data_IF_880097583725
#
_entry.id   IF_880097583725
#
_cell.length_a   1.000
_cell.length_b   1.000
_cell.length_c   1.000
_cell.angle_alpha   90.00
_cell.angle_beta   90.00
_cell.angle_gamma   90.00
#
_symmetry.space_group_name_H-M   'P 1'
#
loop_
_entity.id
_entity.type
_entity.pdbx_description
1 polymer ?
#
# COMPACT_ATOMS: atom_id res chain seq x y z
N UNK A 1 -12.38 32.08 -17.43
CA UNK A 1 -12.74 31.12 -16.81
C UNK A 1 -14.54 30.50 -16.45
N UNK A 2 -15.70 29.80 -17.58
CA UNK A 2 -16.78 29.39 -17.64
C UNK A 2 -17.15 29.14 -16.98
N UNK A 3 -18.32 29.52 -16.01
CA UNK A 3 -18.82 28.23 -14.89
C UNK A 3 -18.96 27.20 -15.53
N UNK A 4 -18.90 25.79 -15.75
CA UNK A 4 -19.16 25.04 -16.39
C UNK A 4 -21.13 24.93 -15.74
N UNK A 5 -21.84 24.04 -16.59
CA UNK A 5 -23.16 23.44 -16.40
C UNK A 5 -23.02 23.07 -15.16
N UNK A 6 -23.94 23.35 -14.21
CA UNK A 6 -24.24 22.13 -12.92
C UNK A 6 -24.66 21.16 -13.20
N UNK A 7 -24.73 19.86 -12.18
CA UNK A 7 -25.09 18.56 -12.31
C UNK A 7 -26.37 18.17 -12.21
N UNK A 8 -26.73 18.64 -11.54
CA UNK A 8 -28.63 19.14 -10.79
C UNK A 8 -28.62 20.21 -11.16
N UNK A 9 -29.66 20.04 -12.22
CA UNK A 9 -30.84 21.55 -12.41
C UNK A 9 -31.62 21.84 -11.78
N UNK A 10 -32.33 20.62 -11.35
CA UNK A 10 -33.65 20.67 -10.68
C UNK A 10 -33.80 19.08 -9.42
N UNK A 11 -34.30 19.55 -8.30
CA UNK A 11 -34.92 21.17 -7.77
C UNK A 11 -33.80 22.39 -7.61
N UNK A 12 -32.80 22.35 -7.04
CA UNK A 12 -31.27 23.26 -7.26
C UNK A 12 -30.34 23.00 -8.10
N UNK A 13 -29.83 23.76 -8.47
CA UNK A 13 -28.39 24.17 -9.44
C UNK A 13 -27.67 23.56 -8.44
N UNK A 14 -26.97 22.20 -8.56
CA UNK A 14 -26.05 21.79 -7.56
C UNK A 14 -24.93 21.31 -8.29
N UNK A 15 -23.32 21.41 -8.42
CA UNK A 15 -22.31 21.11 -8.85
C UNK A 15 -21.83 20.04 -8.33
N UNK A 16 -21.16 18.75 -8.49
CA UNK A 16 -20.34 18.02 -8.32
C UNK A 16 -18.91 18.20 -7.99
N UNK A 17 -18.52 17.81 -6.81
CA UNK A 17 -16.78 17.88 -6.12
C UNK A 17 -15.83 17.71 -7.29
N UNK A 18 -16.81 16.21 -8.16
CA UNK A 18 -15.77 16.14 -9.80
C UNK A 18 -15.81 16.74 -10.32
N UNK A 19 -16.89 17.49 -10.49
CA UNK A 19 -16.98 19.16 -11.57
C UNK A 19 -15.83 20.27 -11.36
N UNK A 20 -15.88 20.13 -10.30
CA UNK A 20 -15.00 21.32 -9.48
C UNK A 20 -13.83 20.99 -10.17
N UNK A 21 -13.28 19.83 -9.55
CA UNK A 21 -11.53 19.16 -9.85
C UNK A 21 -11.35 19.44 -11.01
N UNK A 22 -12.49 18.57 -12.08
CA UNK A 22 -12.09 18.34 -13.66
C UNK A 22 -11.59 20.29 -14.20
N UNK A 23 -12.36 21.00 -13.45
CA UNK A 23 -11.94 22.58 -13.49
C UNK A 23 -10.19 22.72 -13.76
N UNK A 24 -9.26 22.03 -12.81
CA UNK A 24 -8.26 22.15 -12.58
C UNK A 24 -7.32 21.26 -13.87
N UNK A 25 -8.13 20.75 -14.28
CA UNK A 25 -8.10 19.73 -15.44
C UNK A 25 -7.49 20.29 -17.00
N UNK A 26 -6.77 19.64 -17.88
CA UNK A 26 -6.50 20.45 -19.34
C UNK A 26 -7.27 19.38 -19.97
N UNK A 27 -7.88 19.81 -21.20
CA UNK A 27 -8.83 19.47 -21.86
C UNK A 27 -8.57 18.09 -22.77
N UNK A 28 -6.96 17.42 -22.35
CA UNK A 28 -5.95 16.70 -23.49
C UNK A 28 -6.16 15.61 -22.72
N UNK A 29 -6.52 15.63 -20.97
CA UNK A 29 -5.82 14.10 -20.30
C UNK A 29 -7.10 13.32 -20.41
N UNK A 30 -6.35 11.93 -20.69
CA UNK A 30 -7.34 10.91 -20.68
C UNK A 30 -6.63 9.37 -19.81
N UNK A 31 -7.36 9.01 -18.45
CA UNK A 31 -6.60 7.95 -18.03
C UNK A 31 -7.83 7.33 -17.39
N UNK A 32 -7.72 5.86 -17.62
CA UNK A 32 -8.62 4.45 -17.61
C UNK A 32 -8.34 3.63 -16.76
N UNK A 33 -8.46 3.67 -15.56
CA UNK A 33 -8.08 3.19 -14.64
C UNK A 33 -8.85 2.18 -13.18
N UNK A 34 -8.51 1.00 -13.28
CA UNK A 34 -9.72 0.43 -12.35
C UNK A 34 -10.97 -0.16 -12.50
N UNK A 35 -11.43 -1.03 -12.00
CA UNK A 35 -13.04 -2.13 -12.58
C UNK A 35 -12.66 -3.45 -13.18
N UNK A 36 -13.37 -3.87 -12.88
CA UNK A 36 -13.97 -5.17 -13.28
C UNK A 36 -14.68 -4.97 -14.62
N UNK A 37 -13.85 -5.58 -15.95
CA UNK A 37 -14.51 -5.45 -17.20
C UNK A 37 -16.16 -5.17 -17.43
N UNK A 38 -16.47 -3.43 -17.02
CA UNK A 38 -17.97 -3.15 -17.42
C UNK A 38 -17.74 -1.73 -17.47
N UNK A 39 -18.62 -1.30 -18.31
CA UNK A 39 -19.00 0.08 -18.63
C UNK A 39 -19.56 1.35 -17.54
N UNK A 40 -20.12 0.56 -16.47
CA UNK A 40 -20.28 1.29 -14.99
C UNK A 40 -19.94 0.83 -14.14
N UNK A 41 -19.56 1.30 -12.88
CA UNK A 41 -19.07 0.95 -11.39
C UNK A 41 -19.96 1.41 -10.61
N UNK A 42 -20.54 0.75 -10.26
CA UNK A 42 -21.99 0.76 -8.90
C UNK A 42 -20.91 1.67 -7.12
N UNK A 43 -19.91 1.25 -7.12
CA UNK A 43 -19.18 1.75 -6.16
C UNK A 43 -18.23 2.83 -6.58
N UNK A 44 -18.23 3.26 -7.29
CA UNK A 44 -17.27 4.53 -7.89
C UNK A 44 -15.70 4.08 -7.96
N UNK A 45 -15.25 2.95 -7.65
CA UNK A 45 -14.05 2.29 -8.10
C UNK A 45 -13.47 2.54 -9.55
N UNK A 46 -13.71 2.79 -10.29
CA UNK A 46 -13.12 2.72 -11.77
C UNK A 46 -12.91 4.36 -11.79
N UNK A 47 -11.67 4.58 -12.12
CA UNK A 47 -11.44 5.97 -12.45
C UNK A 47 -11.70 6.12 -14.17
N UNK A 48 -12.77 7.18 -14.52
CA UNK A 48 -12.35 7.44 -15.77
C UNK A 48 -12.12 9.22 -16.12
N UNK A 49 -10.80 9.25 -16.85
CA UNK A 49 -10.45 10.96 -17.13
C UNK A 49 -10.74 10.75 -18.60
N UNK A 50 -11.71 11.59 -18.87
CA UNK A 50 -11.65 11.93 -20.62
C UNK A 50 -11.83 12.91 -20.56
N UNK A 51 -11.01 13.89 -22.18
CA UNK A 51 -10.64 14.92 -22.52
C UNK A 51 -10.69 15.76 -21.05
N UNK A 52 -9.91 15.67 -19.98
CA UNK A 52 -9.90 17.12 -18.99
C UNK A 52 -11.10 16.22 -17.75
N UNK A 53 -12.06 15.88 -18.34
CA UNK A 53 -13.29 15.58 -17.18
C UNK A 53 -12.94 14.78 -16.34
N UNK A 54 -13.17 14.49 -15.60
CA UNK A 54 -13.79 13.49 -14.20
C UNK A 54 -15.11 12.75 -14.40
N UNK A 55 -15.27 11.92 -15.05
CA UNK A 55 -16.99 11.01 -15.15
C UNK A 55 -17.27 10.42 -14.16
N UNK A 56 -16.07 9.28 -13.57
CA UNK A 56 -16.21 8.32 -12.43
C UNK A 56 -14.95 8.05 -11.91
N UNK A 57 -15.38 7.77 -10.74
CA UNK A 57 -14.32 7.12 -9.78
C UNK A 57 -13.54 8.58 -8.59
N UNK A 58 -13.61 7.66 -7.25
CA UNK A 58 -12.83 8.29 -6.40
C UNK A 58 -11.40 8.80 -6.60
N UNK A 59 -11.24 10.11 -6.43
CA UNK A 59 -9.65 10.11 -6.38
C UNK A 59 -8.94 9.92 -5.36
N UNK A 60 -7.99 8.66 -4.99
CA UNK A 60 -7.94 8.37 -3.89
C UNK A 60 -5.77 8.49 -4.51
N UNK A 61 -5.27 7.93 -3.21
CA UNK A 61 -3.64 8.18 -3.18
C UNK A 61 -3.47 7.02 -4.82
N UNK A 62 -3.59 5.90 -5.47
CA UNK A 62 -3.60 5.53 -6.27
C UNK A 62 -3.38 6.51 -7.55
N UNK A 63 -4.40 6.96 -7.33
CA UNK A 63 -4.53 8.54 -8.90
C UNK A 63 -3.79 9.42 -8.65
N UNK A 64 -3.64 10.50 -7.84
CA UNK A 64 -2.84 11.61 -7.03
C UNK A 64 -1.71 11.34 -6.58
N UNK A 65 -1.30 10.02 -6.24
CA UNK A 65 0.21 9.72 -5.06
C UNK A 65 1.42 9.63 -6.28
N UNK A 66 2.38 9.30 -6.09
CA UNK A 66 3.40 9.24 -6.41
C UNK A 66 3.57 7.89 -7.47
N UNK A 67 2.49 7.31 -7.59
CA UNK A 67 2.34 5.91 -8.45
C UNK A 67 2.85 5.95 -10.59
N UNK A 68 3.67 5.06 -10.76
CA UNK A 68 3.60 5.31 -12.18
C UNK A 68 2.33 4.95 -12.69
N UNK A 69 1.87 5.76 -13.88
CA UNK A 69 0.75 5.98 -14.54
C UNK A 69 -0.32 6.73 -13.73
N UNK A 70 0.24 7.57 -12.58
CA UNK A 70 -0.91 8.20 -12.17
C UNK A 70 -1.16 9.49 -12.65
N UNK A 71 -2.04 10.46 -12.34
CA UNK A 71 -2.74 11.88 -12.87
C UNK A 71 -1.28 12.89 -12.49
N UNK A 72 -0.82 12.68 -11.74
CA UNK A 72 0.43 13.58 -12.31
C UNK A 72 1.56 13.54 -12.90
N UNK A 73 1.61 12.30 -12.95
CA UNK A 73 2.52 11.57 -13.55
C UNK A 73 2.52 11.61 -15.24
N UNK A 74 1.16 11.77 -15.92
CA UNK A 74 0.45 11.67 -16.87
C UNK A 74 0.65 13.12 -17.23
N UNK A 75 0.04 14.33 -16.24
CA UNK A 75 -0.19 15.36 -16.65
C UNK A 75 1.64 15.89 -16.99
N UNK A 76 3.06 15.57 -15.82
CA UNK A 76 4.04 15.33 -16.14
C UNK A 76 4.91 15.30 -17.74
N UNK A 77 4.13 14.36 -18.14
CA UNK A 77 4.65 13.42 -19.62
C UNK A 77 3.52 14.17 -20.42
N UNK A 78 2.89 14.46 -20.41
CA UNK A 78 2.00 14.79 -21.54
C UNK A 78 2.60 16.26 -22.14
N UNK A 79 3.20 16.99 -21.54
CA UNK A 79 4.15 17.96 -22.02
C UNK A 79 4.74 18.09 -23.36
N UNK A 80 4.94 16.87 -23.94
CA UNK A 80 5.59 16.27 -24.87
C UNK A 80 5.56 17.35 -26.00
N UNK A 81 4.47 18.01 -26.44
CA UNK A 81 4.62 19.06 -27.50
C UNK A 81 5.47 20.24 -27.11
N UNK A 82 5.31 20.87 -25.74
CA UNK A 82 6.32 21.97 -25.47
C UNK A 82 6.61 21.71 -24.36
N UNK A 83 7.67 21.31 -23.76
CA UNK A 83 8.43 20.88 -22.48
C UNK A 83 7.85 21.50 -21.57
N UNK A 84 8.04 22.48 -21.77
CA UNK A 84 8.17 23.75 -20.36
C UNK A 84 6.85 23.90 -20.17
N UNK A 85 5.69 23.87 -21.25
CA UNK A 85 3.93 23.94 -20.86
C UNK A 85 3.58 22.98 -19.86
N UNK A 86 3.96 21.67 -19.99
CA UNK A 86 3.55 20.66 -18.90
C UNK A 86 4.01 21.04 -17.70
N UNK A 87 5.18 21.14 -17.03
CA UNK A 87 5.37 21.40 -15.91
C UNK A 87 4.96 22.51 -15.66
N UNK A 88 4.72 23.64 -16.17
CA UNK A 88 3.97 24.44 -15.77
C UNK A 88 2.77 23.88 -15.60
N UNK A 89 2.17 23.79 -16.45
CA UNK A 89 0.85 22.88 -16.01
C UNK A 89 0.47 22.13 -15.05
N UNK A 90 1.80 21.18 -14.22
CA UNK A 90 1.67 20.49 -13.41
C UNK A 90 1.87 21.01 -12.21
N UNK A 91 2.52 22.00 -12.18
CA UNK A 91 2.66 22.97 -11.33
C UNK A 91 1.43 23.77 -10.84
N UNK A 92 0.33 24.45 -11.87
CA UNK A 92 -0.48 25.30 -11.52
C UNK A 92 -1.52 23.93 -11.25
N UNK A 93 -1.66 22.42 -11.75
CA UNK A 93 -2.46 21.58 -10.70
C UNK A 93 -2.44 21.38 -9.50
N UNK A 94 -0.97 21.23 -9.33
CA UNK A 94 -1.05 20.96 -7.78
C UNK A 94 -1.15 22.01 -6.78
N UNK A 95 -1.02 23.23 -7.04
CA UNK A 95 -1.46 24.38 -6.63
C UNK A 95 -3.10 24.55 -6.99
N UNK A 96 -3.50 24.77 -7.62
CA UNK A 96 -4.97 24.38 -7.91
C UNK A 96 -5.49 23.44 -7.18
N UNK A 97 -5.35 22.41 -6.97
CA UNK A 97 -5.78 21.32 -6.03
C UNK A 97 -5.41 21.31 -4.55
N UNK A 98 -4.35 21.72 -4.45
CA UNK A 98 -4.32 22.21 -2.70
C UNK A 98 -5.15 23.03 -2.33
N UNK A 99 -4.94 24.31 -2.92
CA UNK A 99 -6.13 25.42 -2.81
C UNK A 99 -7.81 24.90 -2.56
N UNK A 100 -8.17 24.25 -3.90
CA UNK A 100 -9.15 23.94 -4.10
C UNK A 100 -9.94 22.92 -2.86
N UNK A 101 -9.01 22.30 -2.55
CA UNK A 101 -9.79 21.19 -1.60
C UNK A 101 -9.18 21.44 -0.29
N UNK A 102 -8.16 22.49 0.23
CA UNK A 102 -7.84 23.09 1.46
C UNK A 102 -9.42 24.68 1.78
N UNK A 103 -10.22 24.71 0.48
CA UNK A 103 -10.97 25.88 0.81
C UNK A 103 -11.91 24.95 1.13
N UNK A 104 -12.45 23.85 0.54
CA UNK A 104 -13.55 22.76 1.07
C UNK A 104 -13.28 22.31 1.98
N UNK A 105 -11.74 22.18 2.48
CA UNK A 105 -12.03 21.28 3.77
C UNK A 105 -11.71 21.88 4.93
N UNK A 106 -11.27 23.34 4.87
CA UNK A 106 -11.70 24.93 6.17
C UNK A 106 -13.52 24.40 5.82
N UNK A 107 -13.94 24.53 5.27
CA UNK A 107 -15.83 24.72 5.19
C UNK A 107 -16.53 23.44 5.83
N UNK A 108 -15.92 22.11 5.29
CA UNK A 108 -16.46 21.26 5.67
C UNK A 108 -16.08 20.32 7.09
N UNK A 109 -14.66 21.05 8.01
CA UNK A 109 -14.19 20.27 9.18
C UNK A 109 -13.69 18.86 8.79
N UNK A 110 -12.98 18.08 9.42
CA UNK A 110 -11.96 17.16 9.42
C UNK A 110 -11.43 16.64 10.43
N UNK A 111 -12.10 15.97 11.33
CA UNK A 111 -11.86 15.35 12.71
C UNK A 111 -11.70 14.34 12.84
N UNK A 112 -11.02 13.33 14.05
CA UNK A 112 -10.74 12.02 14.46
C UNK A 112 -11.14 11.93 16.06
N UNK A 113 -12.30 11.38 16.65
CA UNK A 113 -12.21 11.12 17.79
C UNK A 113 -12.44 9.75 18.18
N UNK A 114 -12.40 9.53 19.61
CA UNK A 114 -12.35 8.31 20.14
C UNK A 114 -13.29 7.23 19.80
N UNK A 115 -14.30 7.62 19.25
CA UNK A 115 -15.84 7.36 18.87
C UNK A 115 -15.60 6.75 17.40
N UNK A 116 -14.66 7.08 16.84
CA UNK A 116 -13.97 6.32 15.30
C UNK A 116 -13.16 5.49 15.59
N UNK A 117 -12.99 4.48 17.13
CA UNK A 117 -11.93 3.53 17.30
C UNK A 117 -12.78 2.47 18.18
N UNK A 118 -14.58 3.21 18.34
CA UNK A 118 -15.41 2.38 19.07
C UNK A 118 -16.00 1.06 18.09
N UNK A 119 -15.44 0.20 18.04
CA UNK A 119 -16.57 -0.74 17.44
C UNK A 119 -17.86 -1.56 17.89
N UNK A 120 -19.07 -2.09 17.16
CA UNK A 120 -20.32 -2.58 17.36
C UNK A 120 -20.14 -3.67 18.76
N UNK A 121 -20.86 -3.64 20.04
CA UNK A 121 -20.77 -4.58 20.43
C UNK A 121 -20.63 -6.41 20.35
N UNK A 122 -21.69 -6.58 19.46
CA UNK A 122 -21.34 -7.65 18.62
C UNK A 122 -20.47 -7.89 17.65
N UNK A 123 -19.53 -7.08 17.33
CA UNK A 123 -18.08 -7.08 16.67
C UNK A 123 -17.14 -7.61 17.61
N UNK A 124 -17.32 -6.66 18.69
CA UNK A 124 -16.17 -7.55 19.94
C UNK A 124 -16.59 -8.20 20.51
N UNK A 125 -17.71 -9.04 20.45
CA UNK A 125 -17.89 -10.48 21.01
C UNK A 125 -17.10 -11.48 19.81
N UNK A 126 -17.51 -11.35 18.68
CA UNK A 126 -17.05 -12.41 17.79
C UNK A 126 -15.21 -11.76 17.52
N UNK A 127 -14.69 -10.47 17.47
CA UNK A 127 -13.35 -10.71 18.18
C UNK A 127 -12.63 -11.43 18.97
N UNK A 128 -13.19 -11.31 20.16
CA UNK A 128 -13.10 -11.88 21.44
C UNK A 128 -13.15 -13.70 20.96
N UNK A 129 -14.65 -14.32 20.50
CA UNK A 129 -14.08 -15.60 19.76
C UNK A 129 -13.02 -16.00 19.01
N UNK A 130 -12.63 -15.16 17.92
CA UNK A 130 -11.94 -15.49 17.16
C UNK A 130 -10.37 -14.78 17.98
N UNK A 131 -10.32 -14.88 18.78
CA UNK A 131 -9.00 -14.64 19.36
C UNK A 131 -8.76 -15.67 20.44
N UNK A 132 -10.00 -16.28 20.89
CA UNK A 132 -10.12 -17.20 22.02
C UNK A 132 -9.92 -18.73 21.33
N UNK A 133 -10.37 -18.92 19.60
CA UNK A 133 -9.96 -19.73 18.63
C UNK A 133 -8.47 -19.99 18.06
N UNK A 134 -7.81 -18.59 18.09
CA UNK A 134 -6.52 -18.90 18.10
C UNK A 134 -5.86 -18.81 18.96
N UNK A 135 -6.10 -18.80 20.38
CA UNK A 135 -5.74 -19.30 21.32
C UNK A 135 -5.71 -20.51 21.58
N UNK A 136 -7.32 -21.68 21.44
CA UNK A 136 -6.72 -22.57 21.66
C UNK A 136 -6.37 -23.66 20.35
N UNK A 137 -6.45 -23.19 19.08
CA UNK A 137 -6.24 -24.14 18.10
C UNK A 137 -4.17 -23.46 18.57
N UNK A 138 -3.72 -22.39 18.82
CA UNK A 138 -2.30 -22.20 19.05
C UNK A 138 -1.73 -23.57 20.46
N UNK A 139 -2.81 -23.92 21.17
CA UNK A 139 -2.33 -24.82 22.64
C UNK A 139 -2.70 -26.32 21.58
N UNK A 140 -3.19 -26.33 20.74
CA UNK A 140 -3.52 -27.68 19.71
C UNK A 140 -2.30 -28.21 19.78
N UNK A 141 -1.56 -27.14 18.49
CA UNK A 141 -0.91 -26.96 18.26
C UNK A 141 0.75 -27.24 19.30
N UNK A 142 0.46 -27.02 20.41
CA UNK A 142 1.67 -26.92 21.62
C UNK A 142 1.60 -28.80 21.69
N UNK A 143 0.04 -29.14 21.96
CA UNK A 143 0.17 -30.52 22.41
C UNK A 143 0.42 -31.65 21.56
N UNK A 144 0.44 -31.20 19.83
CA UNK A 144 0.79 -31.83 19.10
C UNK A 144 2.09 -31.85 18.78
N UNK A 145 3.01 -30.96 19.15
CA UNK A 145 4.60 -30.79 19.27
C UNK A 145 5.02 -32.00 20.59
N UNK A 146 4.33 -31.89 21.44
CA UNK A 146 4.78 -32.84 22.69
C UNK A 146 4.60 -34.22 22.30
N UNK A 147 3.58 -34.33 21.84
CA UNK A 147 3.38 -36.03 21.23
C UNK A 147 4.40 -35.90 19.76
N UNK A 148 5.69 -35.20 19.17
CA UNK A 148 6.37 -35.33 18.28
C UNK A 148 5.98 -35.38 16.76
N UNK A 149 4.37 -34.86 16.58
CA UNK A 149 3.64 -35.17 15.27
C UNK A 149 3.85 -33.52 14.38
N UNK A 150 5.00 -33.53 14.27
CA UNK A 150 5.09 -32.10 13.58
C UNK A 150 5.25 -32.19 12.44
N UNK A 151 4.65 -31.85 11.20
CA UNK A 151 5.44 -31.81 9.94
C UNK A 151 6.38 -30.65 9.70
N UNK A 152 7.30 -31.67 9.46
CA UNK A 152 8.86 -30.53 8.47
C UNK A 152 8.63 -30.22 7.68
N UNK A 153 8.90 -29.06 7.42
CA UNK A 153 9.59 -29.36 5.67
C UNK A 153 11.25 -29.37 5.98
N UNK A 154 11.70 -29.42 4.18
CA UNK A 154 12.90 -30.01 4.10
C UNK A 154 13.71 -28.83 4.47
N UNK A 155 15.07 -29.03 5.25
CA UNK A 155 15.92 -28.03 5.94
C UNK A 155 15.28 -27.39 6.80
N UNK A 156 14.07 -27.41 7.75
CA UNK A 156 13.59 -27.09 8.66
C UNK A 156 13.84 -27.71 9.84
N UNK A 157 14.35 -27.23 11.37
CA UNK A 157 14.49 -28.25 12.56
C UNK A 157 12.91 -27.91 12.99
N UNK A 158 12.45 -28.81 14.05
CA UNK A 158 11.46 -29.11 14.52
C UNK A 158 10.79 -28.12 15.27
N UNK A 159 11.83 -27.33 16.29
CA UNK A 159 11.89 -26.09 16.98
C UNK A 159 10.88 -25.42 15.60
N UNK A 160 11.89 -24.82 14.46
CA UNK A 160 11.68 -22.99 13.79
C UNK A 160 10.11 -23.95 13.12
N UNK A 161 10.23 -25.16 12.75
CA UNK A 161 8.65 -25.42 12.29
C UNK A 161 7.67 -25.01 13.14
N UNK A 162 7.71 -25.61 14.62
CA UNK A 162 6.64 -25.56 15.63
C UNK A 162 6.69 -24.10 15.87
N UNK A 163 7.02 -22.87 15.98
CA UNK A 163 7.83 -21.74 15.78
C UNK A 163 6.81 -20.99 14.91
N UNK A 164 6.74 -21.31 13.26
CA UNK A 164 6.44 -20.86 12.55
C UNK A 164 4.96 -21.06 12.17
N UNK A 165 4.81 -22.46 12.53
CA UNK A 165 3.35 -23.10 12.46
C UNK A 165 2.50 -21.69 13.76
N UNK A 166 3.60 -22.18 15.07
CA UNK A 166 1.91 -20.80 15.75
C UNK A 166 2.27 -19.55 15.09
N UNK A 167 3.45 -18.68 14.85
CA UNK A 167 3.22 -17.38 14.26
C UNK A 167 2.60 -17.62 12.77
N UNK A 168 2.06 -18.41 12.12
CA UNK A 168 1.32 -18.18 10.95
C UNK A 168 -0.38 -18.53 11.50
N UNK A 169 -0.73 -18.92 12.47
CA UNK A 169 -1.83 -18.99 13.04
C UNK A 169 -2.47 -17.93 13.63
N UNK A 170 -1.44 -17.15 14.52
CA UNK A 170 -1.42 -16.01 15.49
C UNK A 170 -1.65 -14.91 14.37
N UNK A 171 -1.12 -14.60 13.32
CA UNK A 171 -1.40 -13.81 12.40
C UNK A 171 -2.25 -13.78 11.49
N UNK A 172 -2.62 -15.02 11.12
CA UNK A 172 -3.94 -15.25 10.35
C UNK A 172 -4.94 -14.44 11.23
N UNK A 173 -5.77 -14.88 12.60
CA UNK A 173 -6.11 -14.12 13.72
C UNK A 173 -6.09 -13.15 13.36
N UNK A 174 -5.35 -12.28 13.43
CA UNK A 174 -5.06 -10.67 13.26
C UNK A 174 -5.50 -10.17 11.92
N UNK A 175 -5.24 -11.02 11.06
CA UNK A 175 -5.84 -10.58 9.66
C UNK A 175 -7.21 -10.69 9.61
N UNK A 176 -7.68 -12.01 9.99
CA UNK A 176 -9.52 -11.72 10.19
C UNK A 176 -9.77 -11.33 10.81
N UNK A 177 -9.65 -10.78 12.09
CA UNK A 177 -10.07 -9.46 13.17
C UNK A 177 -9.66 -8.22 12.19
N UNK A 178 -9.03 -7.68 11.60
CA UNK A 178 -8.52 -6.65 10.77
C UNK A 178 -9.99 -6.26 9.28
N UNK A 179 -9.87 -7.53 9.01
CA UNK A 179 -10.83 -7.33 7.52
C UNK A 179 -12.38 -7.39 8.37
N UNK A 180 -12.55 -7.87 9.67
CA UNK A 180 -14.25 -7.76 10.10
C UNK A 180 -14.64 -7.07 10.68
N UNK A 181 -13.26 -5.79 11.31
CA UNK A 181 -13.25 -4.19 12.39
C UNK A 181 -13.43 -3.95 10.37
N UNK A 182 -12.83 -4.18 9.36
CA UNK A 182 -12.68 -3.13 8.30
C UNK A 182 -14.69 -3.06 7.51
N UNK A 183 -14.77 -3.79 7.55
CA UNK A 183 -16.30 -4.68 6.55
C UNK A 183 -17.60 -3.53 7.95
N UNK A 184 -17.05 -3.59 8.95
CA UNK A 184 -18.49 -3.42 9.84
C UNK A 184 -18.26 -1.83 10.26
N UNK A 185 -17.00 -1.07 9.92
CA UNK A 185 -17.64 0.46 10.35
C UNK A 185 -17.96 0.97 9.17
N UNK A 186 -18.40 2.12 9.73
CA UNK A 186 -19.71 2.84 8.96
C UNK A 186 -18.25 3.75 7.59
N UNK A 187 -18.80 3.62 6.42
CA UNK A 187 -18.25 4.26 5.49
C UNK A 187 -17.83 6.09 6.05
N UNK A 188 -18.51 6.78 6.84
CA UNK A 188 -18.13 7.97 7.52
C UNK A 188 -17.04 8.04 8.52
N UNK A 189 -17.05 6.99 8.99
CA UNK A 189 -15.86 7.12 9.81
C UNK A 189 -14.88 7.79 9.42
N UNK A 190 -13.46 8.83 9.97
CA UNK A 190 -12.75 9.54 9.98
C UNK A 190 -11.31 8.26 9.61
N UNK A 191 -11.60 7.64 10.30
CA UNK A 191 -9.86 6.91 10.32
C UNK A 191 -10.45 5.91 9.24
N UNK A 192 -11.54 5.11 8.97
CA UNK A 192 -12.09 4.73 7.49
C UNK A 192 -11.61 5.35 6.27
N UNK A 193 -12.24 6.69 6.17
CA UNK A 193 -11.91 7.97 5.47
C UNK A 193 -10.85 7.99 5.22
N UNK A 194 -9.61 8.06 5.82
CA UNK A 194 -8.07 8.36 6.00
C UNK A 194 -7.47 7.14 5.42
N UNK A 195 -7.20 6.10 5.71
CA UNK A 195 -7.41 4.97 5.23
C UNK A 195 -7.58 4.77 3.82
N UNK A 196 -8.75 4.39 3.25
CA UNK A 196 -9.57 4.63 2.12
C UNK A 196 -8.75 5.81 1.33
N UNK A 197 -8.74 7.02 1.53
CA UNK A 197 -7.57 7.98 0.69
C UNK A 197 -6.47 7.56 0.80
N UNK A 198 -5.65 6.92 1.57
CA UNK A 198 -4.60 6.63 1.56
C UNK A 198 -3.55 7.34 2.35
N UNK A 199 -4.13 8.27 3.06
CA UNK A 199 -3.36 9.73 3.97
C UNK A 199 -2.45 9.34 4.60
N UNK A 200 -3.41 8.62 5.70
CA UNK A 200 -2.40 8.18 6.85
C UNK A 200 -3.05 7.01 7.17
N UNK A 201 -2.28 6.07 8.06
CA UNK A 201 -2.79 4.90 8.57
C UNK A 201 -2.99 3.42 7.67
N UNK A 202 -3.07 2.31 8.14
CA UNK A 202 -3.25 1.23 7.21
C UNK A 202 -4.31 0.66 7.79
N UNK A 203 -4.65 -0.88 7.45
CA UNK A 203 -5.83 -1.88 7.58
C UNK A 203 -5.45 -2.11 9.07
N UNK A 204 -4.40 -2.28 9.03
CA UNK A 204 -3.40 -3.19 10.31
C UNK A 204 -3.07 -2.16 11.81
N UNK A 205 -3.19 -0.59 11.41
CA UNK A 205 -2.93 0.24 12.27
C UNK A 205 -4.66 0.45 12.96
N UNK A 206 -5.76 0.14 11.84
CA UNK A 206 -7.19 0.39 12.58
C UNK A 206 -7.08 -1.12 13.34
N UNK A 207 -6.44 -2.27 12.87
CA UNK A 207 -7.22 -3.82 13.69
C UNK A 207 -6.43 -3.34 15.10
N UNK A 208 -4.84 -2.78 14.88
CA UNK A 208 -4.52 -2.73 16.43
C UNK A 208 -4.93 -2.14 17.45
N UNK A 209 -5.53 -0.52 17.01
CA UNK A 209 -6.08 0.07 17.64
C UNK A 209 -7.50 -0.85 18.28
N UNK A 210 -8.55 -1.05 17.85
CA UNK A 210 -9.32 -2.11 17.94
C UNK A 210 -9.93 -3.06 18.67
N UNK A 211 -8.88 -3.65 17.71
CA UNK A 211 -8.88 -5.69 18.23
C UNK A 211 -7.88 -5.66 19.22
N UNK A 212 -6.88 -6.18 18.33
CA UNK A 212 -5.57 -6.66 18.82
C UNK A 212 -4.49 -6.34 18.29
N UNK A 213 -3.43 -5.91 19.74
CA UNK A 213 -1.91 -5.72 18.46
C UNK A 213 -1.22 -6.39 17.99
N UNK A 214 -1.56 -7.60 18.46
CA UNK A 214 -0.67 -8.82 18.00
C UNK A 214 0.49 -9.86 18.67
N UNK A 215 1.08 -10.67 17.77
CA UNK A 215 2.22 -11.51 17.97
C UNK A 215 3.15 -10.34 17.85
N UNK A 216 4.32 -9.88 19.23
CA UNK A 216 5.53 -9.34 19.26
C UNK A 216 6.16 -10.47 19.24
N UNK A 217 7.44 -10.03 18.14
CA UNK A 217 8.60 -10.62 17.57
C UNK A 217 10.02 -9.96 18.01
N UNK A 218 10.91 -11.06 18.55
CA UNK A 218 12.42 -10.47 18.64
C UNK A 218 13.17 -10.71 17.85
N UNK A 219 13.99 -10.46 16.60
CA UNK A 219 14.51 -11.30 15.68
C UNK A 219 13.89 -12.12 15.11
N UNK A 220 13.37 -12.14 14.83
CA UNK A 220 12.38 -12.83 13.83
C UNK A 220 11.56 -13.74 14.74
N UNK A 221 11.63 -13.92 15.46
CA UNK A 221 11.17 -15.30 16.10
C UNK A 221 10.58 -14.81 17.64
N UNK A 222 9.57 -15.32 18.32
CA UNK A 222 8.51 -14.80 19.27
C UNK A 222 9.40 -14.75 20.61
N UNK A 223 8.84 -14.13 21.71
CA UNK A 223 9.72 -13.97 22.98
C UNK A 223 10.56 -14.78 23.47
N UNK A 224 11.91 -14.90 23.16
CA UNK A 224 12.84 -15.98 23.81
C UNK A 224 12.87 -16.07 25.13
N UNK A 225 12.91 -17.54 25.65
CA UNK A 225 13.54 -17.47 27.23
C UNK A 225 14.71 -16.37 27.72
N UNK A 226 14.65 -15.97 28.59
CA UNK A 226 15.65 -15.13 29.15
C UNK A 226 16.01 -15.44 30.32
N UNK A 227 14.76 -15.69 31.62
CA UNK A 227 15.15 -16.11 32.51
C UNK A 227 15.76 -17.78 32.35
N UNK A 228 16.77 -18.41 33.28
CA UNK A 228 17.60 -19.38 33.78
C UNK A 228 16.27 -20.76 34.05
N UNK A 229 15.04 -20.54 34.59
CA UNK A 229 14.28 -21.22 34.83
C UNK A 229 13.38 -21.72 33.38
N UNK A 230 13.65 -21.36 31.91
CA UNK A 230 13.15 -21.38 30.94
C UNK A 230 11.86 -20.58 30.75
N UNK A 231 11.82 -19.61 30.77
CA UNK A 231 10.63 -18.67 31.38
C UNK A 231 10.78 -17.60 30.26
N UNK A 232 9.80 -16.20 29.86
CA UNK A 232 9.64 -15.34 29.15
C UNK A 232 9.98 -14.18 30.43
N UNK A 233 8.75 -14.35 31.59
CA UNK A 233 8.54 -13.95 32.77
C UNK A 233 8.71 -14.36 34.04
N UNK A 234 9.20 -14.14 35.07
CA UNK A 234 8.61 -14.71 36.77
C UNK A 234 7.55 -15.01 37.01
N UNK A 235 6.50 -14.16 36.52
CA UNK A 235 5.14 -14.47 36.39
C UNK A 235 4.65 -15.77 35.42
N UNK A 236 5.48 -16.39 34.62
CA UNK A 236 5.11 -17.51 33.89
C UNK A 236 5.45 -18.59 34.36
N UNK A 237 4.70 -19.70 34.32
CA UNK A 237 5.19 -21.21 34.45
C UNK A 237 6.59 -21.56 33.43
N UNK A 238 7.77 -22.26 33.75
CA UNK A 238 8.46 -23.10 33.53
C UNK A 238 8.01 -23.63 32.08
N UNK A 239 8.88 -23.73 31.23
CA UNK A 239 8.48 -24.08 29.59
C UNK A 239 7.24 -23.74 29.43
N UNK A 240 6.43 -22.76 29.84
CA UNK A 240 5.57 -22.48 28.97
C UNK A 240 5.42 -21.91 27.81
N UNK A 241 4.95 -22.29 26.36
CA UNK A 241 4.71 -21.94 24.92
C UNK A 241 3.96 -21.67 24.55
N UNK A 242 2.74 -21.03 25.83
CA UNK A 242 1.71 -20.57 25.25
C UNK A 242 1.76 -19.31 24.75
N UNK A 243 0.91 -18.79 23.98
CA UNK A 243 0.66 -17.54 22.60
C UNK A 243 0.78 -16.14 24.11
N UNK A 244 0.25 -16.04 25.52
CA UNK A 244 0.42 -14.89 25.96
C UNK A 244 1.80 -15.03 26.88
N UNK A 245 2.33 -16.20 27.50
CA UNK A 245 3.65 -16.44 28.08
C UNK A 245 4.58 -15.95 26.52
N UNK A 246 4.58 -16.23 25.31
CA UNK A 246 5.37 -16.17 24.47
C UNK A 246 5.20 -14.19 23.12
N UNK A 247 4.26 -13.17 24.30
CA UNK A 247 4.52 -12.17 23.22
C UNK A 247 3.46 -12.02 22.84
N UNK A 248 2.08 -12.63 22.58
CA UNK A 248 1.20 -12.58 21.79
C UNK A 248 0.28 -11.48 22.43
N UNK A 249 0.33 -10.07 22.16
CA UNK A 249 -1.02 -9.03 22.50
C UNK A 249 -2.21 -9.26 22.29
N UNK A 250 -3.45 -9.98 23.08
CA UNK A 250 -4.15 -10.25 22.80
C UNK A 250 -5.44 -9.11 22.52
N UNK A 251 -5.14 -7.78 23.66
CA UNK A 251 -5.86 -6.62 23.83
C UNK A 251 -5.09 -5.54 22.53
N UNK A 252 -6.23 -4.67 22.14
CA UNK A 252 -5.85 -4.02 21.33
C UNK A 252 -5.61 -2.43 22.70
N UNK A 253 -5.41 -1.19 21.66
CA UNK A 253 -4.98 -0.29 22.54
C UNK A 253 -5.79 0.52 22.35
N UNK A 254 -7.14 0.10 22.64
CA UNK A 254 -8.64 1.09 22.91
C UNK A 254 -8.52 0.61 24.89
N UNK A 255 -8.41 -1.02 24.81
CA UNK A 255 -9.24 -1.87 25.68
C UNK A 255 -7.80 -1.38 26.51
N UNK A 256 -6.57 -1.22 26.41
CA UNK A 256 -5.71 -0.92 26.98
C UNK A 256 -4.61 -2.53 27.42
N UNK A 257 -3.14 -2.61 27.61
CA UNK A 257 -2.62 -3.54 27.42
C UNK A 257 -2.46 -3.90 29.17
N UNK A 258 -2.12 -5.50 29.68
CA UNK A 258 -2.12 -5.73 30.54
C UNK A 258 -0.19 -5.54 30.45
N UNK A 259 0.37 -5.95 32.10
CA UNK A 259 1.54 -5.18 32.06
C UNK A 259 2.75 -6.31 31.30
N UNK A 260 2.12 -7.75 30.97
CA UNK A 260 3.29 -8.55 30.76
C UNK A 260 3.06 -8.37 28.98
N UNK A 261 1.61 -8.05 28.48
CA UNK A 261 1.63 -7.73 27.28
C UNK A 261 2.30 -6.28 26.55
N UNK A 262 2.71 -5.33 27.49
CA UNK A 262 3.11 -3.99 27.39
C UNK A 262 4.63 -3.97 27.56
N UNK A 263 5.32 -4.87 28.60
CA UNK A 263 6.53 -5.24 28.92
C UNK A 263 7.05 -5.88 27.16
N UNK A 264 6.32 -6.84 26.97
CA UNK A 264 6.47 -7.46 25.44
C UNK A 264 6.67 -6.32 24.29
N UNK A 265 5.54 -5.75 23.95
CA UNK A 265 5.20 -4.75 23.38
C UNK A 265 6.61 -3.65 23.43
N UNK A 266 6.96 -3.23 24.47
CA UNK A 266 8.00 -2.59 24.75
C UNK A 266 9.71 -3.49 23.84
N UNK A 267 9.64 -4.40 24.36
CA UNK A 267 10.24 -5.24 23.51
C UNK A 267 11.01 -5.20 22.01
N UNK A 268 9.85 -5.51 21.23
CA UNK A 268 9.19 -5.44 19.66
C UNK A 268 9.64 -3.90 19.17
N UNK A 269 9.06 -2.95 20.18
CA UNK A 269 9.24 -1.81 19.59
C UNK A 269 10.48 -1.34 19.74
N UNK A 270 11.39 -1.46 20.95
CA UNK A 270 12.95 -1.69 21.00
C UNK A 270 13.92 -1.61 20.11
N UNK A 271 13.48 -2.73 19.15
CA UNK A 271 13.93 -3.81 18.30
C UNK A 271 14.19 -2.38 17.34
N UNK A 272 12.68 -2.02 16.98
CA UNK A 272 12.46 -0.88 15.56
C UNK A 272 13.06 -0.19 16.02
N UNK A 273 13.03 0.52 17.18
CA UNK A 273 14.11 2.00 17.55
C UNK A 273 15.80 1.63 17.42
N UNK A 274 16.15 0.61 17.83
CA UNK A 274 17.72 0.20 17.52
C UNK A 274 17.86 -0.12 15.77
N UNK A 275 17.41 -0.30 15.34
CA UNK A 275 17.17 -0.89 14.19
C UNK A 275 17.46 0.41 13.14
N UNK A 276 16.04 0.83 13.35
CA UNK A 276 16.15 2.59 12.88
C UNK A 276 17.59 3.48 12.80
N UNK A 277 18.03 3.03 14.53
CA UNK A 277 19.34 3.50 14.25
C UNK A 277 20.66 2.96 13.92
N UNK A 278 20.74 1.59 13.54
CA UNK A 278 22.22 1.01 13.09
C UNK A 278 21.80 1.22 11.60
N UNK A 279 20.47 1.35 10.68
CA UNK A 279 20.26 1.16 9.75
C UNK A 279 20.64 2.47 9.04
N UNK A 280 19.94 3.62 9.46
CA UNK A 280 20.72 5.18 9.30
C UNK A 280 21.95 4.95 9.04
N UNK A 281 23.09 4.79 10.13
CA UNK A 281 24.63 4.58 10.19
C UNK A 281 25.21 4.55 8.50
N UNK A 282 24.27 2.96 8.77
CA UNK A 282 24.64 1.74 7.35
C UNK A 282 24.42 2.46 6.02
N UNK A 283 22.67 2.79 5.74
CA UNK A 283 22.75 3.24 4.65
C UNK A 283 23.16 5.00 4.24
N UNK A 284 23.96 5.51 5.08
CA UNK A 284 24.64 6.94 4.69
C UNK A 284 25.73 6.82 4.45
N UNK A 285 26.61 5.44 5.05
CA UNK A 285 27.82 5.35 4.92
C UNK A 285 27.71 4.77 3.27
N UNK A 286 26.70 3.65 3.03
CA UNK A 286 26.43 3.14 1.58
C UNK A 286 26.05 3.70 0.69
N UNK A 287 25.06 4.81 0.63
CA UNK A 287 25.26 6.20 -0.46
C UNK A 287 26.88 6.65 -0.71
N UNK A 288 26.95 7.37 0.34
CA UNK A 288 28.30 7.55 0.41
C UNK A 288 29.75 7.36 -0.62
N UNK A 289 29.72 5.81 -0.38
CA UNK A 289 30.70 5.13 -1.06
C UNK A 289 30.06 4.67 -2.55
N UNK A 290 28.92 4.39 -2.80
CA UNK A 290 28.28 4.17 -3.96
C UNK A 290 28.12 5.92 -5.05
N UNK A 291 27.77 6.89 -3.97
CA UNK A 291 28.49 7.97 -4.88
C UNK A 291 29.79 8.98 -4.97
N UNK A 292 30.91 8.47 -4.11
CA UNK A 292 32.30 8.44 -4.49
C UNK A 292 32.82 7.52 -5.72
N UNK A 293 32.27 6.06 -5.52
CA UNK A 293 32.57 4.81 -6.51
C UNK A 293 32.06 5.59 -7.87
N UNK A 294 31.09 6.55 -8.78
CA UNK A 294 30.05 6.63 -9.49
C UNK A 294 30.22 7.76 -9.74
N UNK A 295 30.37 9.16 -8.95
CA UNK A 295 30.94 10.53 -9.40
C UNK A 295 31.61 10.99 -10.74
N UNK A 296 32.66 10.72 -10.94
CA UNK A 296 32.94 10.44 -12.25
C UNK A 296 32.43 9.93 -13.78
N UNK A 297 31.45 9.13 -13.50
CA UNK A 297 30.85 8.49 -14.77
C UNK A 297 29.70 9.47 -15.52
N UNK A 298 30.25 10.11 -16.34
CA UNK A 298 29.31 10.95 -16.93
C UNK A 298 28.87 10.09 -18.56
N UNK A 299 27.89 10.91 -19.04
CA UNK A 299 27.40 10.35 -20.46
C UNK A 299 28.36 12.05 -21.19
N UNK A 300 29.20 11.34 -22.40
CA UNK A 300 29.46 11.78 -23.18
C UNK A 300 28.78 12.18 -24.67
N UNK A 301 29.20 13.27 -25.61
CA UNK A 301 28.51 13.49 -26.57
C UNK A 301 28.40 12.52 -27.69
N UNK A 302 29.50 11.40 -27.20
CA UNK A 302 29.19 10.33 -28.59
C UNK A 302 28.23 9.27 -28.18
N UNK A 303 27.30 9.81 -26.74
CA UNK A 303 26.67 8.76 -26.09
C UNK A 303 27.03 7.24 -25.28
N UNK A 304 28.36 7.59 -25.19
CA UNK A 304 29.07 6.49 -24.41
C UNK A 304 28.74 7.36 -23.16
N UNK A 305 29.24 5.71 -21.83
CA UNK A 305 29.67 6.49 -20.58
C UNK A 305 31.00 6.27 -20.08
N UNK A 306 31.74 7.67 -19.75
CA UNK A 306 32.79 7.20 -19.81
C UNK A 306 33.31 7.58 -18.26
N UNK A 307 34.44 7.46 -17.39
CA UNK A 307 34.81 7.51 -16.49
C UNK A 307 35.99 9.00 -16.34
N UNK A 308 36.43 9.54 -15.59
CA UNK A 308 37.10 10.39 -15.28
C UNK A 308 38.55 10.59 -16.36
N UNK A 309 38.83 9.53 -16.67
CA UNK A 309 39.99 8.85 -17.46
C UNK A 309 39.84 8.52 -19.16
N UNK A 310 38.34 8.36 -19.17
CA UNK A 310 38.24 8.14 -20.45
C UNK A 310 37.84 6.68 -20.36
N UNK A 311 37.86 6.21 -19.85
CA UNK A 311 37.72 4.75 -20.05
C UNK A 311 36.47 4.23 -20.21
N UNK A 312 35.91 3.81 -20.91
CA UNK A 312 34.85 3.30 -21.52
C UNK A 312 34.08 2.48 -20.39
N UNK A 313 32.81 2.40 -19.88
CA UNK A 313 32.01 2.14 -18.95
C UNK A 313 30.79 0.79 -19.85
N UNK A 314 30.23 1.89 -20.53
CA UNK A 314 28.88 1.45 -21.62
C UNK A 314 28.95 2.25 -22.96
N UNK A 315 28.67 1.08 -23.87
CA UNK A 315 28.53 1.72 -25.11
C UNK A 315 27.97 2.77 -25.68
N UNK A 316 26.52 2.63 -24.52
CA UNK A 316 25.31 3.69 -24.41
C UNK A 316 24.53 3.59 -23.10
N UNK A 317 24.40 5.07 -23.12
CA UNK A 317 23.67 5.30 -21.64
C UNK A 317 22.58 3.86 -21.66
N UNK A 318 22.49 2.96 -20.49
CA UNK A 318 21.39 2.54 -20.00
C UNK A 318 21.18 1.31 -21.28
N UNK A 319 21.73 1.72 -22.18
CA UNK A 319 21.72 -0.02 -23.03
C UNK A 319 20.65 0.90 -23.97
N UNK A 320 20.16 1.73 -23.66
CA UNK A 320 19.05 1.75 -24.68
C UNK A 320 19.41 3.41 -25.37
N UNK A 321 20.07 3.96 -24.41
CA UNK A 321 20.55 5.55 -24.76
C UNK A 321 19.07 6.00 -24.60
N UNK A 322 18.31 6.07 -23.23
CA UNK A 322 17.06 6.53 -23.04
C UNK A 322 17.04 7.16 -21.55
N UNK A 323 16.62 8.51 -21.54
CA UNK A 323 16.56 8.70 -19.70
C UNK A 323 15.35 8.18 -18.69
N UNK A 324 16.24 7.45 -18.18
CA UNK A 324 15.03 6.86 -17.25
C UNK A 324 13.05 7.83 -16.92
N UNK A 325 14.23 9.49 -16.16
CA UNK A 325 12.83 9.71 -15.81
C UNK A 325 11.57 10.12 -17.21
N UNK A 326 11.87 9.76 -18.59
CA UNK A 326 10.89 9.88 -19.41
C UNK A 326 10.41 8.27 -19.90
N UNK A 327 10.95 7.29 -19.15
CA UNK A 327 10.73 6.05 -19.43
C UNK A 327 9.20 5.06 -18.75
N UNK A 328 8.18 5.21 -19.43
CA UNK A 328 7.13 4.29 -19.31
C UNK A 328 6.69 3.02 -18.97
N UNK A 329 6.24 2.37 -17.74
CA UNK A 329 5.89 1.01 -17.91
C UNK A 329 5.11 0.72 -19.10
N UNK A 330 5.26 -0.02 -20.25
CA UNK A 330 4.39 -0.30 -21.14
C UNK A 330 3.99 -1.66 -21.50
N UNK A 331 2.47 -2.06 -21.49
CA UNK A 331 2.82 -3.92 -21.70
C UNK A 331 2.31 -4.26 -23.36
N UNK A 332 3.18 -5.17 -23.56
CA UNK A 332 2.97 -5.94 -24.56
C UNK A 332 1.46 -6.79 -24.83
N UNK A 333 0.48 -6.25 -25.55
CA UNK A 333 -0.36 -7.09 -25.66
C UNK A 333 0.15 -8.55 -26.69
N UNK A 334 1.31 -8.46 -27.49
CA UNK A 334 1.38 -9.68 -28.76
C UNK A 334 1.95 -10.47 -27.43
N UNK A 335 2.80 -10.55 -26.54
CA UNK A 335 3.76 -11.66 -25.89
C UNK A 335 2.83 -12.41 -25.19
N UNK A 336 1.55 -12.15 -24.80
CA UNK A 336 0.92 -13.32 -23.81
C UNK A 336 -0.01 -13.56 -24.72
N UNK A 337 -0.86 -13.21 -25.47
CA UNK A 337 -1.35 -13.64 -26.61
C UNK A 337 -1.47 -14.73 -26.97
N UNK A 338 -2.51 -15.69 -26.78
CA UNK A 338 -2.14 -17.14 -27.52
C UNK A 338 -1.99 -16.90 -29.14
N UNK A 339 -1.65 -18.25 -29.84
CA UNK A 339 -1.55 -18.00 -31.62
C UNK A 339 -2.97 -17.77 -32.11
N UNK A 340 -4.43 -18.27 -31.68
CA UNK A 340 -6.03 -17.82 -32.31
C UNK A 340 -5.28 -16.12 -31.44
N UNK A 341 -5.33 -15.77 -30.50
CA UNK A 341 -6.05 -14.73 -30.65
C UNK A 341 -5.35 -13.41 -30.96
N UNK A 342 -3.47 -14.04 -31.08
CA UNK A 342 -2.81 -13.14 -31.90
C UNK A 342 -3.39 -12.72 -33.01
N UNK A 343 -3.63 -13.92 -34.05
CA UNK A 343 -3.96 -14.03 -35.01
C UNK A 343 -5.20 -13.25 -35.38
N UNK A 344 -6.42 -13.26 -34.56
CA UNK A 344 -7.61 -12.41 -34.57
C UNK A 344 -7.25 -10.91 -34.43
N UNK A 345 -6.21 -10.48 -33.71
CA UNK A 345 -6.39 -9.35 -33.18
C UNK A 345 -5.12 -8.74 -34.62
N UNK A 346 -4.28 -8.86 -35.23
CA UNK A 346 -3.25 -8.44 -36.14
C UNK A 346 -3.63 -9.23 -37.53
N UNK A 347 -4.04 -10.39 -37.83
CA UNK A 347 -4.24 -10.55 -38.95
C UNK A 347 -6.06 -9.71 -39.72
N UNK A 348 -5.14 -9.02 -40.48
CA UNK A 348 -6.45 -8.29 -41.19
C UNK A 348 -6.42 -8.50 -43.04
N UNK A 349 -7.96 -9.31 -42.82
CA UNK A 349 -7.62 -9.37 -44.70
C UNK A 349 -8.27 -7.86 -45.89
N UNK A 350 -7.56 -8.30 -46.86
CA UNK A 350 -7.74 -7.18 -47.77
C UNK A 350 -9.28 -7.18 -47.91
N UNK A 351 -9.98 -5.78 -47.22
CA UNK A 351 -10.98 -5.79 -47.12
C UNK A 351 -11.71 -5.04 -45.81
N UNK A 352 -11.28 -5.33 -44.92
CA UNK A 352 -11.99 -4.53 -43.40
C UNK A 352 -11.09 -3.47 -43.19
N UNK A 353 -12.01 -2.14 -42.51
CA UNK A 353 -11.64 -1.42 -42.08
C UNK A 353 -10.95 -1.57 -40.47
N UNK A 354 -9.80 -1.40 -40.07
CA UNK A 354 -9.37 -1.48 -38.83
C UNK A 354 -9.95 -0.53 -37.81
N UNK A 355 -10.53 -0.87 -36.95
CA UNK A 355 -11.41 -0.63 -35.48
C UNK A 355 -9.64 -1.58 -34.53
N UNK A 356 -9.47 -1.03 -34.65
CA UNK A 356 -8.06 -1.33 -33.05
C UNK A 356 -8.80 -1.03 -32.25
N UNK A 357 -8.76 -2.01 -31.00
CA UNK A 357 -9.47 -2.09 -30.15
C UNK A 357 -8.57 -0.97 -29.33
N UNK A 358 -9.40 0.46 -29.24
CA UNK A 358 -8.74 1.12 -28.25
C UNK A 358 -8.64 0.60 -27.04
N UNK A 359 -7.19 0.35 -26.83
CA UNK A 359 -6.74 -0.39 -25.33
C UNK A 359 -7.72 0.85 -24.15
N UNK A 360 -8.28 0.09 -23.50
CA UNK A 360 -8.63 0.19 -22.11
C UNK A 360 -7.34 0.17 -21.10
N UNK A 361 -6.14 1.00 -21.32
CA UNK A 361 -4.93 1.12 -20.55
C UNK A 361 -5.37 2.33 -19.33
#
# INVERSE_FOLDING_TARGET
MEIPAPAVLFPERMWSGKQLFSMLLINEVNIYRGGKSGPSSPDDTRVVIRQGHVHQGVMSKAMLGSKAGGLVHVLYNKGLSKMDEGRKQCRRFLNGCQRLVNAWLMMRGFSIGIQDTLATRTINDRIIEVIDDAKTAADAIIDTARQGSITLSPGETMQDAFESSINQRLNKAIDECGTMVMSSIRRDNAIYTMIEAGSKGSKLNMSQIVTCVGQQNVNGKRIPDRFWSGRTLPHFAAFDYGPLSRGFVANGYLKGLSPAEFFFHAMGGREGLVDTAVKTAQTGYIYRRLVKALEDLCVRYDGTVRNAQGHLVSGLYGEDGLNAQRMESQRFISLKASNQQFRSMFLHSEGQQSTLPLSPQ
#
